data_IF_841140314907
#
_entry.id   IF_841140314907
#
_cell.length_a   1.000
_cell.length_b   1.000
_cell.length_c   1.000
_cell.angle_alpha   90.00
_cell.angle_beta   90.00
_cell.angle_gamma   90.00
#
_symmetry.space_group_name_H-M   'P 1'
#
loop_
_entity.id
_entity.type
_entity.pdbx_description
1 polymer ?
#
# COMPACT_ATOMS: atom_id res chain seq x y z
N UNK A 1 2.12 9.27 9.38
CA UNK A 1 1.07 8.74 8.95
C UNK A 1 1.88 7.15 8.58
N UNK A 2 0.86 6.11 8.85
CA UNK A 2 0.67 4.69 8.59
C UNK A 2 0.38 4.75 7.10
N UNK A 3 0.71 3.76 6.70
CA UNK A 3 0.31 3.28 5.38
C UNK A 3 -1.17 2.62 5.17
N UNK A 4 -2.00 3.66 5.43
CA UNK A 4 -3.50 3.34 4.94
C UNK A 4 -3.64 3.71 3.51
N UNK A 5 -3.45 2.72 2.55
CA UNK A 5 -3.56 3.10 0.76
C UNK A 5 -5.45 2.92 0.47
N UNK A 6 -6.00 2.19 1.55
CA UNK A 6 -7.35 1.95 0.97
C UNK A 6 -7.74 0.88 0.17
N UNK A 7 -8.09 1.07 -1.41
CA UNK A 7 -7.68 0.17 -2.21
C UNK A 7 -7.04 -0.61 -2.21
N UNK A 8 -5.26 -0.36 -2.80
CA UNK A 8 -3.70 -0.94 -2.83
C UNK A 8 -3.68 -1.89 -1.44
N UNK A 9 -4.58 -1.89 0.08
CA UNK A 9 -4.24 -2.56 1.22
C UNK A 9 -5.35 -3.82 0.79
N UNK A 10 -6.36 -3.57 -0.09
CA UNK A 10 -7.34 -5.05 -0.56
C UNK A 10 -6.51 -5.55 -1.86
N UNK A 11 -5.96 -4.28 -2.43
CA UNK A 11 -5.57 -5.79 -3.64
C UNK A 11 -4.38 -6.49 -3.17
N UNK A 12 -3.71 -6.04 -2.24
CA UNK A 12 -2.89 -7.26 -1.26
C UNK A 12 -3.24 -8.11 -0.30
N UNK A 13 -4.49 -7.45 0.29
CA UNK A 13 -4.78 -8.32 1.14
C UNK A 13 -5.13 -9.82 0.31
N UNK A 14 -6.41 -9.33 -0.92
CA UNK A 14 -6.90 -10.50 -1.52
C UNK A 14 -6.05 -11.98 -1.95
N UNK A 15 -4.92 -11.85 -2.74
CA UNK A 15 -3.96 -12.48 -2.98
C UNK A 15 -3.27 -13.31 -1.59
N UNK A 16 -3.19 -12.89 -0.93
CA UNK A 16 -2.40 -12.88 0.48
C UNK A 16 -3.50 -14.01 1.37
N UNK A 17 -4.63 -13.67 1.06
CA UNK A 17 -5.55 -14.93 1.67
C UNK A 17 -5.90 -16.53 1.14
N UNK A 18 -5.29 -16.71 -0.40
CA UNK A 18 -5.27 -17.75 -1.18
C UNK A 18 -4.32 -18.10 -0.26
N UNK A 19 -3.13 -18.05 0.01
CA UNK A 19 -1.56 -18.15 0.73
C UNK A 19 -2.01 -19.43 1.98
N UNK A 20 -2.92 -18.74 2.46
CA UNK A 20 -3.53 -19.72 3.51
C UNK A 20 -3.52 -20.83 3.33
N UNK A 21 -2.98 -21.73 4.33
CA UNK A 21 -3.59 -23.28 4.22
C UNK A 21 -4.94 -23.47 4.62
N UNK A 22 -5.54 -24.51 3.75
CA UNK A 22 -7.52 -25.13 3.96
C UNK A 22 -7.63 -25.43 5.14
N UNK A 23 -6.32 -25.65 6.34
CA UNK A 23 -6.53 -25.84 7.56
C UNK A 23 -6.53 -24.58 8.31
N UNK A 24 -5.85 -23.41 8.48
CA UNK A 24 -6.15 -22.40 9.12
C UNK A 24 -7.48 -21.73 8.15
N UNK A 25 -8.24 -22.16 7.12
CA UNK A 25 -9.25 -21.70 6.58
C UNK A 25 -11.10 -22.31 7.24
N UNK A 26 -10.23 -23.53 7.92
CA UNK A 26 -11.30 -24.72 7.87
C UNK A 26 -12.47 -24.60 8.56
N UNK A 27 -12.09 -23.41 9.53
CA UNK A 27 -13.41 -22.65 10.66
C UNK A 27 -14.70 -22.13 9.61
N UNK A 28 -14.38 -22.00 8.68
CA UNK A 28 -15.20 -21.04 7.24
C UNK A 28 -16.30 -22.50 6.78
N UNK A 29 -15.53 -23.91 6.71
CA UNK A 29 -16.52 -24.26 5.91
C UNK A 29 -17.67 -25.23 7.22
N UNK A 30 -18.53 -25.67 6.97
CA UNK A 30 -19.30 -26.88 7.43
C UNK A 30 -18.81 -27.89 8.12
N UNK A 31 -19.10 -28.56 9.42
CA UNK A 31 -18.66 -29.75 9.52
C UNK A 31 -18.55 -31.03 8.78
N UNK A 32 -19.67 -31.18 7.74
CA UNK A 32 -19.46 -31.88 6.93
C UNK A 32 -18.65 -32.27 5.44
N UNK A 33 -18.76 -30.51 5.06
CA UNK A 33 -17.40 -30.44 4.22
C UNK A 33 -15.98 -31.25 4.96
N UNK A 34 -15.54 -30.56 6.38
CA UNK A 34 -14.27 -31.10 6.74
C UNK A 34 -14.22 -32.32 7.20
N UNK A 35 -15.35 -33.22 7.40
CA UNK A 35 -15.44 -34.49 7.88
C UNK A 35 -15.08 -35.18 6.12
N UNK A 36 -15.65 -34.90 5.06
CA UNK A 36 -15.56 -35.39 3.95
C UNK A 36 -13.81 -34.64 3.34
N UNK A 37 -13.75 -34.29 3.61
CA UNK A 37 -12.02 -33.98 3.20
C UNK A 37 -11.13 -34.30 3.95
N UNK A 38 -11.32 -34.81 5.27
CA UNK A 38 -10.23 -35.75 6.32
C UNK A 38 -10.58 -37.52 6.09
N UNK A 39 -11.51 -37.44 5.30
CA UNK A 39 -12.01 -39.08 5.16
C UNK A 39 -10.82 -39.18 3.58
N UNK A 40 -10.71 -38.18 2.62
CA UNK A 40 -10.50 -38.18 1.15
C UNK A 40 -8.24 -38.01 1.97
N UNK A 41 -8.33 -37.61 3.03
CA UNK A 41 -6.91 -37.17 3.14
C UNK A 41 -6.39 -38.13 3.41
N UNK A 42 -7.10 -38.80 4.68
CA UNK A 42 -6.46 -40.13 5.38
C UNK A 42 -6.56 -41.46 4.29
N UNK A 43 -7.46 -41.78 2.90
CA UNK A 43 -7.88 -42.37 2.27
C UNK A 43 -6.05 -42.08 1.46
N UNK A 44 -6.37 -40.78 0.96
CA UNK A 44 -4.75 -40.65 0.08
C UNK A 44 -3.32 -41.13 0.97
N UNK A 45 -3.57 -41.02 2.44
CA UNK A 45 -2.09 -41.26 3.31
C UNK A 45 -1.89 -42.74 3.36
N UNK A 46 -3.15 -43.45 3.59
CA UNK A 46 -2.85 -45.23 3.63
C UNK A 46 -2.78 -45.53 1.99
N UNK A 47 -2.87 -45.19 0.74
CA UNK A 47 -2.86 -45.63 -0.42
C UNK A 47 -1.75 -45.05 -1.49
N UNK A 48 -0.89 -44.19 -0.74
CA UNK A 48 0.51 -43.84 -1.55
C UNK A 48 1.65 -44.13 -0.62
N UNK A 49 2.48 -45.21 -1.50
CA UNK A 49 3.99 -44.98 -1.86
C UNK A 49 4.66 -43.81 -2.27
N UNK A 50 5.57 -43.51 -2.04
CA UNK A 50 6.34 -41.56 -2.27
C UNK A 50 6.65 -42.38 -3.58
N UNK A 51 5.85 -41.75 -4.76
CA UNK A 51 6.81 -41.79 -6.08
C UNK A 51 8.18 -41.26 -6.53
N UNK A 52 9.01 -42.01 -7.17
CA UNK A 52 10.44 -40.74 -7.47
C UNK A 52 9.87 -39.59 -7.88
N UNK A 53 8.45 -38.80 -8.33
CA UNK A 53 8.15 -37.45 -8.89
C UNK A 53 8.37 -37.00 -7.78
N UNK A 54 7.70 -37.63 -6.21
CA UNK A 54 7.58 -36.50 -5.03
C UNK A 54 8.85 -36.23 -4.60
N UNK A 55 10.19 -36.82 -4.17
CA UNK A 55 11.65 -36.63 -4.21
C UNK A 55 11.81 -35.08 -5.16
N UNK A 56 11.89 -35.58 -6.76
CA UNK A 56 11.97 -34.50 -7.41
C UNK A 56 11.37 -32.89 -7.45
N UNK A 57 9.98 -33.19 -6.86
CA UNK A 57 9.71 -32.29 -6.79
C UNK A 57 9.75 -31.51 -5.58
N UNK A 58 10.46 -32.37 -4.54
CA UNK A 58 10.51 -31.88 -3.24
C UNK A 58 12.05 -30.97 -3.26
N UNK A 59 12.83 -31.81 -3.86
CA UNK A 59 13.90 -31.35 -4.45
C UNK A 59 14.47 -30.02 -5.17
N UNK A 60 13.57 -29.92 -6.39
CA UNK A 60 13.36 -28.65 -7.00
C UNK A 60 12.62 -27.26 -5.77
N UNK A 61 11.87 -27.88 -5.08
CA UNK A 61 11.43 -26.85 -4.36
C UNK A 61 11.86 -25.85 -3.66
N UNK A 62 12.78 -27.36 -2.41
CA UNK A 62 13.96 -26.66 -1.83
C UNK A 62 15.48 -25.96 -2.61
N UNK A 63 15.91 -26.64 -4.05
CA UNK A 63 15.97 -25.53 -4.58
C UNK A 63 15.92 -24.21 -4.99
N UNK A 64 14.81 -23.94 -5.58
CA UNK A 64 13.92 -22.77 -5.87
C UNK A 64 13.76 -21.72 -4.73
N UNK A 65 13.45 -22.43 -3.29
CA UNK A 65 13.96 -21.62 -1.91
C UNK A 65 14.72 -21.34 -1.95
N UNK A 66 16.27 -22.19 -1.57
CA UNK A 66 17.34 -21.84 -1.66
C UNK A 66 17.74 -20.32 -2.60
N UNK A 67 17.51 -20.33 -3.66
CA UNK A 67 17.71 -19.65 -4.90
C UNK A 67 17.15 -18.34 -4.28
N UNK A 68 15.61 -18.35 -3.65
CA UNK A 68 15.21 -16.98 -3.62
C UNK A 68 15.71 -16.46 -2.02
N UNK A 69 15.80 -17.23 -1.36
CA UNK A 69 16.56 -16.87 0.11
C UNK A 69 17.80 -16.25 -0.50
N UNK A 70 18.85 -16.50 -1.17
CA UNK A 70 20.15 -15.76 -2.18
C UNK A 70 20.03 -14.76 -2.66
N UNK A 71 19.24 -14.85 -3.58
CA UNK A 71 18.87 -13.68 -4.23
C UNK A 71 17.86 -12.73 -3.40
N UNK A 72 17.49 -12.63 -2.35
CA UNK A 72 16.77 -11.88 -1.53
C UNK A 72 18.12 -10.88 -0.44
N UNK A 73 19.21 -11.60 -0.65
CA UNK A 73 20.11 -11.13 0.63
C UNK A 73 20.28 -9.86 0.17
N UNK A 74 21.03 -9.15 -1.50
CA UNK A 74 20.73 -7.88 -1.60
C UNK A 74 19.45 -7.11 -1.53
N UNK A 75 18.40 -7.50 -1.95
CA UNK A 75 17.44 -6.97 -1.70
C UNK A 75 16.66 -6.25 0.35
N UNK A 76 16.93 -7.46 1.06
CA UNK A 76 17.08 -6.96 2.44
C UNK A 76 18.10 -6.05 3.12
N UNK A 77 18.99 -6.23 2.61
CA UNK A 77 19.99 -5.32 2.80
C UNK A 77 20.15 -4.10 2.45
N UNK A 78 19.30 -3.72 1.03
CA UNK A 78 18.71 -2.76 0.35
C UNK A 78 17.73 -1.79 1.85
N UNK A 79 16.83 -2.70 1.47
CA UNK A 79 15.82 -2.23 2.85
C UNK A 79 16.22 -2.24 4.21
N UNK A 80 17.02 -2.55 4.85
CA UNK A 80 17.72 -2.53 5.85
C UNK A 80 18.75 -1.19 6.27
N UNK A 81 18.84 -0.45 4.74
CA UNK A 81 19.96 0.65 4.77
C UNK A 81 19.29 1.69 5.16
N UNK A 82 19.94 2.80 5.18
CA UNK A 82 19.52 4.16 5.32
C UNK A 82 19.28 4.67 4.06
N UNK A 83 19.61 4.23 3.14
CA UNK A 83 19.49 5.13 2.17
C UNK A 83 19.00 4.19 0.99
N UNK A 84 17.59 3.41 1.39
CA UNK A 84 16.95 2.80 0.72
C UNK A 84 16.20 3.20 -1.06
N UNK A 85 16.91 2.40 -2.11
CA UNK A 85 16.73 2.18 -3.49
C UNK A 85 15.36 1.58 -3.83
N UNK A 86 14.41 2.11 -4.02
CA UNK A 86 13.24 1.52 -4.78
C UNK A 86 12.89 1.35 -6.01
N UNK A 87 12.46 0.25 -5.89
CA UNK A 87 12.01 0.55 -7.85
C UNK A 87 13.08 -0.06 -8.62
N UNK A 88 14.64 -0.93 -8.13
CA UNK A 88 15.83 -1.36 -8.33
C UNK A 88 15.52 -2.59 -9.05
N UNK A 89 16.67 -3.27 -9.88
CA UNK A 89 16.66 -4.30 -10.13
C UNK A 89 18.12 -4.88 -9.24
N UNK A 90 18.13 -5.55 -8.54
CA UNK A 90 19.74 -6.24 -7.99
C UNK A 90 20.38 -7.65 -8.87
N UNK A 91 19.66 -8.25 -9.89
CA UNK A 91 20.15 -8.93 -10.63
C UNK A 91 19.64 -8.54 -11.85
N UNK A 92 20.22 -9.80 -12.99
CA UNK A 92 20.30 -9.33 -14.45
C UNK A 92 18.74 -10.01 -14.82
N UNK A 93 18.67 -10.78 -14.44
CA UNK A 93 16.97 -11.60 -14.62
C UNK A 93 15.82 -10.99 -13.96
N UNK A 94 16.44 -10.38 -12.94
CA UNK A 94 14.91 -8.91 -12.03
C UNK A 94 14.19 -10.27 -11.38
N UNK A 95 14.95 -11.36 -10.79
CA UNK A 95 13.50 -12.84 -10.81
C UNK A 95 13.11 -11.60 -8.67
N UNK A 96 13.84 -11.15 -8.31
CA UNK A 96 13.64 -10.25 -6.70
C UNK A 96 14.35 -9.12 -6.84
N UNK A 97 12.95 -8.23 -6.81
CA UNK A 97 13.71 -6.59 -6.65
C UNK A 97 13.27 -5.72 -5.62
N UNK A 98 13.38 -4.55 -5.57
CA UNK A 98 12.53 -3.96 -4.68
C UNK A 98 11.70 -2.61 -5.23
N UNK A 99 9.88 -2.37 -5.09
CA UNK A 99 9.28 -2.12 -5.27
C UNK A 99 8.81 -1.51 -4.08
N UNK A 100 8.40 0.32 -4.23
CA UNK A 100 7.74 1.24 -3.47
C UNK A 100 7.47 2.65 -3.71
N UNK A 101 6.52 2.43 -3.42
CA UNK A 101 5.75 4.23 -3.48
C UNK A 101 6.47 5.18 -3.31
N UNK A 102 7.37 4.91 -1.80
CA UNK A 102 8.29 5.81 -1.16
C UNK A 102 9.69 4.72 -0.17
N UNK A 103 10.56 5.38 -0.89
CA UNK A 103 11.91 4.75 -0.18
C UNK A 103 12.49 5.41 1.43
N UNK A 104 11.61 6.79 1.84
CA UNK A 104 11.82 7.30 3.36
C UNK A 104 10.71 7.70 3.53
N UNK A 105 9.88 8.35 4.46
CA UNK A 105 9.13 9.08 4.96
C UNK A 105 9.98 10.29 5.65
N UNK A 106 9.48 11.57 5.42
CA UNK A 106 10.06 12.58 5.79
C UNK A 106 9.41 13.09 7.32
N UNK A 107 9.30 13.30 8.41
CA UNK A 107 9.02 13.34 9.71
C UNK A 107 8.24 15.10 9.71
N UNK A 108 8.96 15.77 8.58
CA UNK A 108 7.92 17.41 8.33
C UNK A 108 7.94 17.39 7.19
N UNK A 109 6.55 17.93 7.10
CA UNK A 109 6.37 18.61 5.84
C UNK A 109 4.92 19.53 5.85
N UNK A 110 5.07 20.56 4.72
CA UNK A 110 4.61 21.44 4.36
C UNK A 110 3.09 20.93 3.73
N UNK A 111 2.14 21.82 4.25
CA UNK A 111 0.84 21.37 3.51
C UNK A 111 0.16 22.62 3.11
N UNK A 112 -1.25 22.48 1.87
CA UNK A 112 -1.52 23.27 1.16
C UNK A 112 -2.74 23.43 2.13
N UNK A 113 -3.16 24.44 2.86
CA UNK A 113 -4.33 25.41 3.26
C UNK A 113 -5.24 26.01 2.67
N UNK A 114 -6.42 25.17 2.28
CA UNK A 114 -7.35 25.98 1.32
C UNK A 114 -8.28 27.34 2.50
N UNK A 115 -8.15 27.97 2.22
CA UNK A 115 -9.14 28.73 2.52
C UNK A 115 -10.15 29.40 1.95
N UNK A 116 -11.76 29.53 2.66
CA UNK A 116 -12.73 30.52 1.85
C UNK A 116 -13.13 31.04 2.58
N UNK A 117 -13.89 32.39 2.19
CA UNK A 117 -14.67 33.43 2.79
C UNK A 117 -16.14 32.96 2.42
N UNK A 118 -17.16 33.27 3.30
CA UNK A 118 -18.11 33.61 3.05
C UNK A 118 -18.94 35.16 3.08
N UNK A 119 -17.82 35.98 2.71
CA UNK A 119 -18.33 37.38 2.77
C UNK A 119 -18.09 37.34 1.20
N UNK A 120 -19.24 38.08 0.87
CA UNK A 120 -20.04 38.43 -0.59
C UNK A 120 -19.33 39.61 -1.31
N UNK A 121 -18.59 40.54 -0.59
CA UNK A 121 -18.14 41.89 -0.91
C UNK A 121 -16.55 41.93 -0.08
N UNK A 122 -15.73 41.02 -0.91
CA UNK A 122 -13.96 41.01 -1.06
C UNK A 122 -13.31 42.36 -1.56
N UNK A 123 -13.34 43.82 -0.66
CA UNK A 123 -12.71 44.51 -0.97
C UNK A 123 -11.47 43.71 -2.39
N UNK A 124 -10.81 44.45 -3.45
CA UNK A 124 -9.64 43.98 -3.57
C UNK A 124 -8.71 43.79 -2.98
N UNK A 125 -8.19 44.99 -2.07
CA UNK A 125 -7.21 44.50 -0.72
C UNK A 125 -7.33 43.02 0.30
N UNK A 126 -8.40 42.50 -0.24
CA UNK A 126 -8.85 41.43 1.05
C UNK A 126 -9.05 41.33 2.18
N UNK A 127 -8.65 42.91 3.04
CA UNK A 127 -8.48 43.11 4.36
C UNK A 127 -9.98 42.95 5.22
N UNK A 128 -11.08 42.57 4.84
CA UNK A 128 -12.07 43.10 5.53
C UNK A 128 -13.01 41.56 5.37
N UNK A 129 -12.24 40.21 4.38
CA UNK A 129 -12.70 39.29 4.08
C UNK A 129 -12.35 38.03 5.42
N UNK A 130 -13.34 37.62 6.22
CA UNK A 130 -13.10 36.57 7.01
C UNK A 130 -12.47 35.82 6.46
N UNK A 131 -11.55 35.25 6.36
CA UNK A 131 -11.04 33.54 5.92
C UNK A 131 -10.99 32.12 6.75
N UNK A 132 -11.46 31.54 6.54
CA UNK A 132 -11.55 30.33 7.12
C UNK A 132 -11.13 29.10 6.91
N UNK A 133 -10.03 28.59 7.34
CA UNK A 133 -9.68 27.26 6.81
C UNK A 133 -10.65 25.71 6.81
N UNK A 134 -10.54 25.25 4.86
CA UNK A 134 -11.64 23.91 4.77
C UNK A 134 -11.04 23.15 5.00
N UNK A 135 -11.05 22.27 6.46
CA UNK A 135 -10.63 21.40 7.32
C UNK A 135 -10.98 20.06 6.14
N UNK A 136 -10.15 19.22 5.70
CA UNK A 136 -10.36 17.98 4.43
C UNK A 136 -10.80 16.72 5.59
N UNK A 137 -11.53 15.92 4.93
CA UNK A 137 -12.29 14.56 6.08
C UNK A 137 -11.04 13.87 6.62
N UNK A 138 -9.96 13.16 5.90
CA UNK A 138 -9.02 12.55 5.78
C UNK A 138 -7.33 13.21 5.58
N UNK A 139 -7.64 14.42 4.71
CA UNK A 139 -6.10 14.89 4.58
C UNK A 139 -5.82 15.14 6.13
N UNK A 140 -4.08 15.19 6.55
CA UNK A 140 -3.66 15.36 7.07
C UNK A 140 -3.77 17.18 7.70
N UNK A 141 -4.71 17.27 8.63
CA UNK A 141 -4.25 18.88 8.99
C UNK A 141 -4.53 19.28 10.39
N UNK A 142 -5.61 19.37 11.29
CA UNK A 142 -5.49 19.59 12.32
C UNK A 142 -4.95 18.53 13.59
N UNK A 143 -3.67 18.80 14.22
CA UNK A 143 -2.96 18.08 14.84
C UNK A 143 -4.15 17.08 16.65
N UNK A 144 -4.91 17.83 16.66
CA UNK A 144 -5.78 17.46 17.65
C UNK A 144 -6.50 16.37 17.41
N UNK A 145 -7.28 16.16 16.01
CA UNK A 145 -7.48 15.26 15.20
C UNK A 145 -7.23 13.60 14.99
N UNK A 146 -7.80 12.73 15.56
CA UNK A 146 -7.13 11.00 14.98
C UNK A 146 -7.05 10.44 13.90
N UNK A 147 -6.65 10.00 13.64
CA UNK A 147 -5.72 9.89 12.04
C UNK A 147 -7.04 8.80 11.26
N UNK A 148 -7.94 9.25 10.28
CA UNK A 148 -9.03 8.61 9.56
C UNK A 148 -8.64 7.39 9.14
N UNK A 149 -9.70 6.40 9.25
CA UNK A 149 -9.67 5.31 8.62
C UNK A 149 -9.80 5.26 6.85
N UNK A 150 -9.23 5.29 6.30
CA UNK A 150 -9.99 5.51 4.83
C UNK A 150 -10.26 4.19 3.68
N UNK A 151 -10.73 2.83 4.79
CA UNK A 151 -10.96 2.15 4.30
C UNK A 151 -12.19 1.67 4.04
N UNK A 152 -12.42 0.50 3.23
CA UNK A 152 -12.38 0.57 2.08
C UNK A 152 -12.47 1.82 0.98
N UNK A 153 -13.02 3.09 1.02
CA UNK A 153 -13.13 3.75 -0.20
C UNK A 153 -12.15 5.13 -0.02
N UNK A 154 -11.82 5.43 -1.03
CA UNK A 154 -10.63 7.01 -0.87
C UNK A 154 -11.40 7.66 -0.84
N UNK A 155 -11.05 9.08 -0.30
CA UNK A 155 -11.25 10.42 -0.56
C UNK A 155 -10.27 10.80 -1.76
N UNK A 156 -10.74 10.62 -2.70
CA UNK A 156 -9.92 11.09 -4.00
C UNK A 156 -9.24 12.46 -4.01
N UNK A 157 -10.24 13.79 -3.43
CA UNK A 157 -10.28 15.22 -3.76
C UNK A 157 -9.07 14.90 -2.15
N UNK A 158 -9.33 14.72 -1.11
CA UNK A 158 -8.27 14.72 -0.20
C UNK A 158 -7.18 14.19 -0.36
N UNK A 159 -6.84 12.75 -1.14
CA UNK A 159 -5.85 12.53 -1.94
C UNK A 159 -4.87 13.22 -2.81
N UNK A 160 -5.69 14.00 -3.70
CA UNK A 160 -5.05 14.75 -4.38
C UNK A 160 -4.26 16.06 -4.16
N UNK A 161 -5.51 16.82 -3.03
CA UNK A 161 -4.68 17.72 -2.18
C UNK A 161 -3.22 17.46 -1.15
N UNK A 162 -3.54 16.52 -0.47
CA UNK A 162 -2.01 15.43 -0.65
C UNK A 162 -0.72 15.91 -1.42
N UNK A 163 -0.90 15.09 -2.30
CA UNK A 163 0.00 15.26 -3.58
C UNK A 163 0.41 17.15 -3.57
N UNK A 164 -0.18 17.36 -4.11
CA UNK A 164 -0.34 18.68 -4.26
C UNK A 164 0.55 19.92 -3.49
N UNK A 165 0.76 18.89 -2.02
CA UNK A 165 1.62 19.67 -1.67
C UNK A 165 2.99 19.33 -1.33
N UNK A 166 3.75 18.51 -2.48
CA UNK A 166 4.71 17.86 -2.57
C UNK A 166 4.95 18.64 -4.18
N UNK A 167 4.33 19.22 -4.72
CA UNK A 167 4.62 19.90 -6.12
C UNK A 167 5.18 21.31 -6.13
N UNK A 168 4.97 22.07 -4.70
CA UNK A 168 5.32 23.10 -4.69
C UNK A 168 6.45 23.31 -4.43
N UNK A 169 7.36 22.68 -4.09
CA UNK A 169 9.08 22.31 -4.23
C UNK A 169 9.86 22.32 -5.42
N UNK A 170 9.14 21.68 -6.35
CA UNK A 170 10.02 21.11 -7.46
C UNK A 170 9.48 21.12 -8.72
N UNK A 171 8.27 21.75 -9.73
CA UNK A 171 7.79 22.18 -10.87
C UNK A 171 6.79 22.53 -10.44
N UNK A 172 6.72 24.10 -10.98
CA UNK A 172 5.12 24.62 -11.76
C UNK A 172 4.42 23.76 -12.76
N UNK A 173 5.16 22.60 -12.98
CA UNK A 173 4.44 22.00 -14.55
C UNK A 173 3.55 20.97 -14.72
N UNK A 174 3.10 20.24 -13.38
CA UNK A 174 2.16 19.06 -13.82
C UNK A 174 0.77 19.79 -13.19
N UNK A 175 0.26 19.41 -14.54
CA UNK A 175 -1.07 19.66 -15.05
C UNK A 175 -2.37 19.83 -13.73
N UNK A 176 -2.26 18.65 -12.54
CA UNK A 176 -2.78 18.64 -12.06
C UNK A 176 -2.45 19.77 -10.68
N UNK A 177 -1.50 20.53 -10.76
CA UNK A 177 -0.75 21.51 -9.61
C UNK A 177 -1.30 22.80 -10.94
N UNK A 178 -1.01 22.84 -11.71
CA UNK A 178 -1.68 24.25 -12.40
C UNK A 178 -3.06 24.02 -12.69
N UNK A 179 -3.63 23.23 -12.67
CA UNK A 179 -5.19 23.06 -12.62
C UNK A 179 -5.81 23.50 -11.30
N UNK A 180 -4.98 23.08 -9.93
CA UNK A 180 -5.45 23.76 -8.63
C UNK A 180 -5.26 25.29 -8.55
N UNK A 181 -3.86 25.60 -9.14
CA UNK A 181 -3.31 27.22 -9.15
C UNK A 181 -4.49 28.01 -10.13
N UNK A 182 -4.97 27.58 -11.38
CA UNK A 182 -5.62 28.59 -12.04
C UNK A 182 -7.05 28.07 -11.76
N UNK A 183 -7.59 27.30 -10.86
CA UNK A 183 -8.73 27.19 -10.87
C UNK A 183 -8.90 28.29 -9.13
N UNK A 184 -7.78 28.24 -7.96
CA UNK A 184 -8.12 28.45 -6.98
C UNK A 184 -7.34 29.84 -6.39
N UNK A 185 -6.13 30.04 -7.36
CA UNK A 185 -5.23 31.77 -7.42
C UNK A 185 -5.35 32.12 -8.61
#
# INVERSE_FOLDING_TARGET
VSGNLSFLNWLTLIPAIFCFDDKSLAWLFSSATRHRVFEIQQHWLHTKTKPLGWYIRQASSLALAGLLVYLSVPVVQNLLSSRQLMNTSFDCFRIVNTYGAFGSVTKERTEVVLEGTYNSSVDQSGERAQWLEIEFKCKPGSVGHRPCLISPYHYRLDWLMWFAAFQVYSDQTSGFAAWIYSTFF
#
